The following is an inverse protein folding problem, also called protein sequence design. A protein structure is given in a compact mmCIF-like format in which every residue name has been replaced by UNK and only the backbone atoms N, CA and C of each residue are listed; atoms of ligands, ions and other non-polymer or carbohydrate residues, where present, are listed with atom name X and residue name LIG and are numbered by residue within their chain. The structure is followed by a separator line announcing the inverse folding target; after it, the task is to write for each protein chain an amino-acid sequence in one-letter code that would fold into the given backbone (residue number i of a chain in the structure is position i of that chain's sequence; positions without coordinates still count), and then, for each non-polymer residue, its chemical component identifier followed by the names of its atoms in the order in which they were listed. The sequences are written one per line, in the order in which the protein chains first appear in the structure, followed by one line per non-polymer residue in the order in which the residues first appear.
data_IF_969652104470
#
_entry.id   IF_969652104470
#
_cell.length_a   1.000
_cell.length_b   1.000
_cell.length_c   1.000
_cell.angle_alpha   90.00
_cell.angle_beta   90.00
_cell.angle_gamma   90.00
#
_symmetry.space_group_name_H-M   'P 1'
#
loop_
_entity.id
_entity.type
_entity.pdbx_description
1 polymer ?
#
# COMPACT_ATOMS: atom_id res chain seq x y z
N UNK A 1 -4.48 33.63 -37.37
CA UNK A 1 -3.52 33.57 -36.52
C UNK A 1 -3.87 32.85 -35.24
N UNK A 2 -3.99 31.63 -34.52
CA UNK A 2 -4.58 31.39 -33.56
C UNK A 2 -3.18 30.40 -32.47
N UNK A 3 -2.80 31.32 -31.72
CA UNK A 3 -1.24 31.18 -31.11
C UNK A 3 -1.37 29.73 -30.18
N UNK A 4 -0.89 28.69 -30.61
CA UNK A 4 -0.71 27.49 -29.50
C UNK A 4 0.32 27.78 -28.55
N UNK A 5 -0.42 27.77 -27.03
CA UNK A 5 0.61 27.88 -26.12
C UNK A 5 0.58 26.35 -25.80
N UNK A 6 2.30 26.23 -25.56
CA UNK A 6 2.58 25.18 -25.34
C UNK A 6 2.11 24.92 -23.29
N UNK A 7 1.58 23.90 -23.57
CA UNK A 7 1.68 23.22 -22.32
C UNK A 7 2.89 22.45 -21.76
N UNK A 8 4.12 22.92 -21.35
CA UNK A 8 4.92 22.33 -20.58
C UNK A 8 4.72 21.34 -19.63
N UNK A 9 5.01 19.89 -20.03
CA UNK A 9 4.97 18.96 -18.59
C UNK A 9 6.15 19.06 -18.29
N UNK A 10 5.89 19.42 -16.69
CA UNK A 10 7.53 19.63 -15.75
C UNK A 10 7.48 17.69 -15.53
N UNK A 11 8.09 17.08 -16.12
CA UNK A 11 8.19 15.68 -15.91
C UNK A 11 9.48 15.19 -14.58
N UNK A 12 8.90 15.81 -13.40
CA UNK A 12 9.33 15.73 -12.41
C UNK A 12 10.30 14.16 -12.57
N UNK A 13 11.12 14.18 -12.21
CA UNK A 13 12.23 12.87 -12.52
C UNK A 13 12.62 12.25 -11.17
N UNK A 14 11.68 11.08 -10.89
CA UNK A 14 11.01 10.70 -9.83
C UNK A 14 12.83 9.54 -10.13
N UNK A 15 13.64 10.61 -9.45
CA UNK A 15 14.88 10.05 -8.75
C UNK A 15 14.60 9.30 -7.24
N UNK A 16 15.52 8.26 -7.02
CA UNK A 16 14.90 8.13 -6.07
C UNK A 16 15.99 9.12 -4.99
N UNK A 17 15.88 9.71 -3.70
CA UNK A 17 16.41 10.63 -3.13
C UNK A 17 17.47 10.17 -2.73
N UNK A 18 18.83 10.66 -2.88
CA UNK A 18 20.03 10.07 -2.90
C UNK A 18 20.14 10.10 -1.19
N UNK A 19 19.81 8.73 -0.76
CA UNK A 19 20.41 9.01 0.68
C UNK A 19 19.96 7.58 1.65
N UNK A 20 18.62 7.13 1.04
CA UNK A 20 17.78 5.83 1.84
C UNK A 20 19.01 4.59 1.75
N UNK A 21 19.58 4.79 2.76
CA UNK A 21 20.24 3.27 3.04
C UNK A 21 18.97 1.67 2.54
N UNK A 22 19.97 1.34 1.51
CA UNK A 22 19.52 -0.10 1.02
C UNK A 22 18.35 -0.72 2.61
N UNK A 23 17.61 -1.07 2.11
CA UNK A 23 16.38 -1.77 3.50
C UNK A 23 16.83 -3.46 3.67
N UNK A 24 17.76 -3.97 3.23
CA UNK A 24 18.09 -4.54 3.08
C UNK A 24 19.58 -5.00 4.12
N UNK A 25 20.13 -4.01 3.55
CA UNK A 25 21.51 -3.90 4.75
C UNK A 25 20.88 -2.92 6.04
N UNK A 26 20.05 -2.54 6.20
CA UNK A 26 19.47 -2.10 7.44
C UNK A 26 18.93 -3.39 8.49
N UNK A 27 18.46 -4.50 7.74
CA UNK A 27 18.21 -5.54 8.54
C UNK A 27 19.84 -6.53 8.56
N UNK A 28 20.34 -5.94 8.62
CA UNK A 28 21.97 -7.11 8.28
C UNK A 28 22.41 -7.01 10.25
N UNK A 29 21.21 -7.31 10.58
CA UNK A 29 21.06 -7.30 12.34
C UNK A 29 20.57 -8.74 13.16
N UNK A 30 20.86 -9.09 14.12
CA UNK A 30 20.34 -10.23 14.91
C UNK A 30 19.50 -9.60 15.46
N UNK A 31 18.84 -8.37 15.63
CA UNK A 31 17.34 -7.86 16.27
C UNK A 31 17.17 -6.67 15.56
N UNK A 32 15.86 -7.28 14.95
CA UNK A 32 15.06 -5.92 14.64
C UNK A 32 13.97 -5.71 14.45
N UNK A 33 13.53 -4.10 14.16
CA UNK A 33 12.11 -3.59 14.28
C UNK A 33 11.71 -3.25 13.08
N UNK A 34 10.88 -3.73 12.56
CA UNK A 34 10.06 -3.52 11.27
C UNK A 34 8.59 -2.70 11.11
N UNK A 35 8.90 -1.93 11.08
CA UNK A 35 7.47 -0.65 11.34
C UNK A 35 6.56 -1.29 9.86
N UNK A 36 5.74 -1.38 9.69
CA UNK A 36 4.62 -1.39 8.62
C UNK A 36 3.72 -0.21 9.25
N UNK A 37 3.00 1.01 7.77
CA UNK A 37 2.55 1.98 8.45
C UNK A 37 1.18 1.87 7.19
N UNK A 38 -0.06 2.27 7.59
CA UNK A 38 -1.35 2.26 6.57
C UNK A 38 -2.02 3.41 7.37
N UNK A 39 -3.40 4.05 6.21
CA UNK A 39 -4.00 4.92 6.77
C UNK A 39 -5.67 4.27 7.14
N UNK A 40 -5.34 2.38 7.01
CA UNK A 40 -6.52 2.28 7.29
C UNK A 40 -5.85 0.90 7.98
N UNK A 41 -6.68 -0.21 8.11
CA UNK A 41 -6.43 -1.55 7.76
C UNK A 41 -5.73 -2.21 7.16
N UNK A 42 -5.52 -1.76 5.74
CA UNK A 42 -5.10 -2.55 4.66
C UNK A 42 -3.79 -3.56 4.42
N UNK A 43 -3.33 -2.79 5.17
CA UNK A 43 -1.20 -2.74 5.65
C UNK A 43 -1.01 -4.17 6.24
N UNK A 44 -2.17 -4.15 6.88
CA UNK A 44 -2.12 -5.44 8.22
C UNK A 44 -1.72 -6.96 7.46
N UNK A 45 -1.71 -6.87 5.86
CA UNK A 45 -1.79 -7.95 5.20
C UNK A 45 -0.22 -8.01 5.05
N UNK A 46 0.32 -6.83 4.96
CA UNK A 46 2.14 -6.71 4.22
C UNK A 46 2.63 -7.27 5.53
N UNK A 47 2.10 -6.63 7.30
CA UNK A 47 2.92 -7.82 8.48
C UNK A 47 2.65 -8.56 8.34
N UNK A 48 1.32 -9.24 8.37
CA UNK A 48 1.15 -11.05 8.72
C UNK A 48 2.32 -11.85 7.52
N UNK A 49 2.78 -10.90 6.53
CA UNK A 49 3.08 -11.96 5.49
C UNK A 49 4.60 -11.53 5.72
N UNK A 50 5.19 -10.41 6.38
CA UNK A 50 6.62 -10.21 7.11
C UNK A 50 6.40 -11.14 7.97
N UNK A 51 5.93 -11.33 9.27
CA UNK A 51 5.73 -12.30 10.35
C UNK A 51 5.70 -13.65 9.97
N UNK A 52 4.75 -13.99 8.90
CA UNK A 52 4.67 -15.93 8.40
C UNK A 52 6.52 -15.49 7.56
N UNK A 53 6.92 -14.83 7.00
CA UNK A 53 8.20 -15.10 6.49
C UNK A 53 9.27 -15.28 7.62
N UNK A 54 9.27 -14.50 8.49
CA UNK A 54 10.27 -14.13 9.53
C UNK A 54 10.07 -15.66 10.60
N UNK A 55 8.99 -16.44 10.97
CA UNK A 55 8.60 -17.30 11.49
C UNK A 55 9.27 -18.89 10.31
N UNK A 56 8.95 -18.69 9.77
CA UNK A 56 9.43 -19.93 8.87
C UNK A 56 10.79 -19.44 8.12
N UNK A 57 11.42 -18.50 8.19
CA UNK A 57 13.03 -18.42 8.04
C UNK A 57 13.34 -17.84 8.57
N UNK A 58 14.21 -18.04 9.80
CA UNK A 58 14.62 -17.90 11.24
C UNK A 58 15.82 -17.05 10.82
N UNK A 59 15.61 -15.80 10.69
CA UNK A 59 16.76 -14.88 9.92
C UNK A 59 17.55 -13.99 11.04
N UNK A 60 16.77 -13.77 12.32
CA UNK A 60 16.73 -12.87 13.42
C UNK A 60 16.34 -13.67 14.82
N UNK A 61 17.27 -13.42 15.78
CA UNK A 61 17.57 -13.74 17.11
C UNK A 61 15.94 -13.63 17.65
N UNK A 62 15.79 -11.87 17.18
CA UNK A 62 14.38 -11.07 17.59
C UNK A 62 13.80 -10.38 16.49
N UNK A 63 12.96 -10.52 16.39
CA UNK A 63 12.18 -9.67 15.11
C UNK A 63 11.00 -8.97 15.77
N UNK A 64 10.68 -7.41 15.71
CA UNK A 64 9.29 -7.04 16.29
C UNK A 64 8.50 -6.03 14.73
N UNK A 65 7.92 -6.80 14.60
CA UNK A 65 6.60 -6.22 13.14
C UNK A 65 5.60 -5.43 14.18
N UNK A 66 6.00 -3.83 14.05
CA UNK A 66 5.09 -3.29 14.55
C UNK A 66 4.78 -2.51 13.18
N UNK A 67 3.41 -2.50 13.26
CA UNK A 67 1.95 -1.99 12.57
C UNK A 67 1.58 -1.11 12.99
N UNK A 68 1.59 0.15 12.34
CA UNK A 68 1.06 1.55 12.89
C UNK A 68 0.12 2.27 11.96
N UNK A 69 -1.10 2.82 12.50
CA UNK A 69 -2.28 3.33 11.80
C UNK A 69 -1.52 4.92 11.89
N UNK A 70 -2.10 5.28 10.19
CA UNK A 70 -1.38 6.71 10.15
C UNK A 70 -2.61 7.60 10.26
N UNK A 71 -4.12 7.07 10.88
CA UNK A 71 -4.98 7.62 10.23
C UNK A 71 -4.85 8.75 11.53
N UNK A 72 -5.24 10.42 11.51
CA UNK A 72 -5.05 11.11 12.41
C UNK A 72 -5.93 10.86 13.81
N UNK A 73 -5.57 11.35 14.91
CA UNK A 73 -6.59 11.11 15.50
C UNK A 73 -7.85 12.35 15.58
N UNK A 74 -9.22 11.68 15.88
CA UNK A 74 -10.04 12.50 15.06
C UNK A 74 -10.87 11.41 14.06
N UNK A 75 -10.35 10.43 13.49
CA UNK A 75 -10.68 9.30 12.07
C UNK A 75 -10.81 10.00 11.05
N UNK A 76 -10.52 11.38 11.03
CA UNK A 76 -10.21 11.94 9.57
C UNK A 76 -9.59 11.18 8.45
N UNK A 77 -9.71 10.45 7.20
CA UNK A 77 -9.22 9.74 6.36
C UNK A 77 -8.30 11.34 5.65
N UNK A 78 -7.35 10.47 4.55
CA UNK A 78 -6.59 11.40 3.94
C UNK A 78 -7.15 12.01 2.88
N UNK A 79 -7.73 11.20 1.80
CA UNK A 79 -9.24 11.12 1.17
C UNK A 79 -10.17 12.71 1.41
N UNK A 80 -9.81 12.65 2.44
CA UNK A 80 -10.82 13.76 3.39
C UNK A 80 -10.31 15.08 3.60
N UNK A 81 -8.91 15.27 3.18
CA UNK A 81 -8.43 16.10 3.17
C UNK A 81 -8.05 17.67 2.18
N UNK A 82 -7.87 18.78 2.24
CA UNK A 82 -8.24 19.48 1.67
C UNK A 82 -6.99 19.57 0.40
N UNK A 83 -5.79 19.07 0.65
CA UNK A 83 -4.93 19.25 -0.37
C UNK A 83 -3.66 18.43 0.70
N UNK A 84 -2.76 18.11 -0.72
CA UNK A 84 -1.50 17.33 -0.53
C UNK A 84 -0.82 17.89 0.07
N UNK A 85 -0.49 19.13 0.74
CA UNK A 85 0.14 19.75 1.55
C UNK A 85 -0.05 19.46 2.82
N UNK A 86 -1.96 19.45 3.20
CA UNK A 86 -2.13 18.87 4.41
C UNK A 86 -1.74 17.74 4.79
N UNK A 87 -2.25 17.20 3.58
CA UNK A 87 -2.08 15.04 3.82
C UNK A 87 -0.16 15.00 4.05
N UNK A 88 0.45 15.62 3.56
CA UNK A 88 1.78 15.66 3.65
C UNK A 88 2.53 16.48 5.09
N UNK A 89 1.95 17.20 5.73
CA UNK A 89 2.20 17.69 6.62
C UNK A 89 1.54 16.58 8.11
N UNK A 90 0.49 16.10 7.81
CA UNK A 90 -0.21 15.32 8.87
C UNK A 90 0.47 13.93 8.56
N UNK A 91 0.89 13.61 7.74
CA UNK A 91 1.43 12.18 7.22
C UNK A 91 3.62 12.33 7.69
N UNK A 92 3.82 13.41 8.03
CA UNK A 92 4.89 13.77 8.57
C UNK A 92 4.88 13.48 9.78
N UNK A 93 4.29 14.37 10.65
CA UNK A 93 4.11 13.73 11.89
C UNK A 93 3.51 12.46 12.27
N UNK A 94 2.89 11.93 11.80
CA UNK A 94 3.24 10.48 11.84
C UNK A 94 3.80 9.41 12.11
N UNK A 95 4.93 9.57 10.84
CA UNK A 95 6.07 9.05 10.97
C UNK A 95 6.99 9.65 11.97
N UNK A 96 7.21 10.76 12.25
CA UNK A 96 8.03 11.25 13.46
C UNK A 96 7.77 10.96 14.42
N UNK A 97 6.05 10.51 15.26
CA UNK A 97 5.69 10.04 16.01
C UNK A 97 6.13 8.68 16.16
N UNK A 98 6.05 7.65 15.00
CA UNK A 98 6.42 6.35 14.99
C UNK A 98 7.82 6.09 15.14
N UNK A 99 8.65 7.16 14.60
CA UNK A 99 10.24 6.80 14.49
C UNK A 99 10.98 6.90 16.21
N UNK A 100 9.86 7.97 16.57
CA UNK A 100 10.40 8.50 18.46
C UNK A 100 9.86 7.28 18.96
N UNK A 101 8.88 6.99 18.58
CA UNK A 101 8.15 5.95 20.01
C UNK A 101 8.41 4.54 19.62
N UNK A 102 8.77 4.09 18.43
CA UNK A 102 9.39 2.51 18.12
C UNK A 102 10.98 2.62 17.82
N UNK A 103 11.33 3.68 17.27
CA UNK A 103 12.53 3.65 16.64
C UNK A 103 13.18 2.74 15.76
N UNK A 104 12.30 2.68 14.77
CA UNK A 104 12.13 0.64 13.69
C UNK A 104 14.05 1.27 12.85
N UNK A 105 14.13 0.08 12.43
CA UNK A 105 15.09 -0.47 11.44
C UNK A 105 14.98 -0.03 9.83
N UNK A 106 13.76 -0.04 9.75
CA UNK A 106 12.76 0.11 8.74
C UNK A 106 11.45 0.53 8.50
N UNK A 107 11.33 1.22 7.97
CA UNK A 107 9.61 1.74 7.95
C UNK A 107 9.22 1.26 6.45
N UNK A 108 8.08 0.93 6.46
CA UNK A 108 7.38 0.37 5.24
C UNK A 108 5.98 1.13 4.96
N UNK A 109 5.53 2.01 4.33
CA UNK A 109 4.63 2.42 4.05
C UNK A 109 3.91 2.10 2.79
N UNK A 110 3.09 0.57 3.35
CA UNK A 110 2.03 -0.12 3.01
C UNK A 110 0.81 0.76 2.25
N UNK A 111 0.41 1.79 2.62
CA UNK A 111 -0.60 2.47 1.75
C UNK A 111 -0.40 3.20 0.64
N UNK A 112 -0.38 3.00 0.14
CA UNK A 112 -0.46 3.39 -1.85
C UNK A 112 -0.83 4.89 -1.56
N UNK A 113 -2.10 5.59 -0.98
CA UNK A 113 -2.19 7.01 -0.95
C UNK A 113 -0.94 7.29 0.01
N UNK A 114 -0.48 7.00 0.88
CA UNK A 114 0.78 7.09 1.86
C UNK A 114 1.69 7.50 1.10
N UNK A 115 2.04 6.50 0.31
CA UNK A 115 3.23 6.20 -0.83
C UNK A 115 3.36 7.01 -1.48
N UNK A 116 2.13 7.58 -2.05
CA UNK A 116 2.32 8.73 -3.13
C UNK A 116 2.39 10.25 -2.74
N UNK A 117 2.40 10.41 -1.16
CA UNK A 117 2.25 12.13 -0.74
C UNK A 117 4.16 11.90 0.20
N UNK A 118 4.35 10.41 0.22
CA UNK A 118 5.56 10.90 1.00
C UNK A 118 6.87 11.38 0.90
N UNK A 119 7.17 11.63 -0.32
CA UNK A 119 8.13 12.85 -0.96
C UNK A 119 8.33 13.86 -0.58
N UNK A 120 6.74 14.19 -0.43
CA UNK A 120 6.27 15.95 0.07
C UNK A 120 6.03 15.82 1.78
N UNK A 121 6.85 14.60 2.46
CA UNK A 121 6.76 15.21 3.79
C UNK A 121 8.26 15.95 4.23
N UNK A 122 8.21 16.30 5.28
CA UNK A 122 9.21 16.84 6.15
C UNK A 122 10.31 15.67 6.59
N UNK A 123 9.51 14.74 6.69
CA UNK A 123 10.11 13.57 6.91
C UNK A 123 10.94 12.85 6.49
N UNK A 124 10.67 12.98 5.25
CA UNK A 124 11.29 12.37 3.91
C UNK A 124 12.64 13.13 3.46
N UNK A 125 12.64 14.34 3.90
CA UNK A 125 14.07 14.64 3.80
C UNK A 125 15.09 14.66 5.37
N UNK A 126 15.03 14.36 5.93
CA UNK A 126 15.18 14.18 6.99
C UNK A 126 15.71 12.14 7.85
N UNK A 127 14.64 11.59 6.82
CA UNK A 127 15.13 10.51 7.34
C UNK A 127 16.50 9.28 7.39
N UNK A 128 16.71 9.11 8.51
CA UNK A 128 18.06 8.39 8.74
C UNK A 128 17.89 6.98 8.52
N UNK A 129 16.55 6.46 8.43
CA UNK A 129 16.07 4.97 8.29
C UNK A 129 15.71 4.70 7.09
N UNK A 130 15.83 3.44 6.24
CA UNK A 130 14.81 3.59 4.76
C UNK A 130 13.52 2.97 5.30
N UNK A 131 12.87 3.91 4.30
CA UNK A 131 11.89 4.19 4.17
C UNK A 131 11.10 3.27 2.79
N UNK A 132 10.87 2.17 2.57
CA UNK A 132 9.79 1.95 1.34
C UNK A 132 8.46 2.09 1.12
N UNK A 133 8.14 2.23 0.12
CA UNK A 133 6.44 2.43 -0.15
C UNK A 133 6.09 1.27 -1.53
N UNK A 134 4.97 1.51 -1.72
CA UNK A 134 4.54 0.10 -2.45
C UNK A 134 4.47 0.72 -4.25
N UNK A 135 4.91 1.65 -4.22
CA UNK A 135 4.21 1.91 -5.50
C UNK A 135 5.22 1.61 -6.30
N UNK A 136 6.60 1.38 -6.30
CA UNK A 136 7.96 0.34 -7.01
C UNK A 136 7.48 -0.49 -7.26
N UNK A 137 7.27 -1.50 -6.08
CA UNK A 137 6.97 -3.00 -6.22
C UNK A 137 5.69 -3.11 -6.97
N UNK A 138 4.52 -2.32 -6.67
CA UNK A 138 3.02 -2.52 -7.89
C UNK A 138 3.53 -2.57 -9.36
N UNK A 139 4.72 -1.57 -9.50
CA UNK A 139 5.38 -1.34 -10.80
C UNK A 139 6.09 -2.05 -11.93
N UNK A 140 6.63 -2.99 -10.52
CA UNK A 140 7.73 -3.59 -11.08
C UNK A 140 6.58 -5.02 -11.62
N UNK A 141 6.09 -5.41 -10.42
CA UNK A 141 5.25 -6.20 -10.10
C UNK A 141 4.43 -6.42 -11.94
N UNK A 142 3.69 -5.80 -12.19
CA UNK A 142 2.72 -5.23 -13.09
C UNK A 142 3.25 -5.26 -14.62
N UNK A 143 4.77 -4.58 -14.21
CA UNK A 143 5.22 -4.69 -15.83
C UNK A 143 6.05 -5.76 -16.09
N UNK A 144 5.98 -6.75 -14.97
CA UNK A 144 6.66 -7.95 -15.43
C UNK A 144 5.71 -8.91 -15.96
N UNK A 145 4.49 -8.80 -15.71
CA UNK A 145 2.91 -9.82 -15.99
C UNK A 145 2.82 -9.15 -17.63
N UNK A 146 3.06 -7.66 -17.85
CA UNK A 146 2.54 -7.29 -18.92
C UNK A 146 3.49 -7.46 -20.49
N UNK A 147 5.22 -7.81 -19.88
CA UNK A 147 6.10 -8.47 -20.28
C UNK A 147 5.71 -9.10 -20.79
N UNK A 148 4.51 -10.16 -20.53
CA UNK A 148 4.38 -11.79 -20.69
C UNK A 148 3.54 -11.58 -21.67
N UNK A 149 2.05 -10.59 -21.64
CA UNK A 149 0.81 -10.82 -22.61
C UNK A 149 1.00 -9.00 -23.20
N UNK A 150 2.03 -8.92 -23.80
CA UNK A 150 2.36 -7.62 -24.40
C UNK A 150 1.18 -6.82 -24.91
N UNK A 151 -0.01 -6.83 -25.21
CA UNK A 151 -1.55 -6.32 -25.63
C UNK A 151 -2.18 -6.05 -24.64
N UNK A 152 -2.11 -6.46 -23.39
CA UNK A 152 -3.09 -6.46 -22.22
C UNK A 152 -3.42 -5.01 -21.72
N UNK A 153 -4.68 -4.93 -21.67
CA UNK A 153 -4.54 -3.49 -20.93
C UNK A 153 -4.55 -3.63 -19.32
N UNK A 154 -3.97 -2.43 -19.02
CA UNK A 154 -3.84 -2.53 -17.42
C UNK A 154 -4.92 -1.09 -16.77
N UNK A 155 -5.47 -2.31 -16.11
CA UNK A 155 -6.53 -1.16 -14.80
C UNK A 155 -5.59 -0.99 -13.45
N UNK A 156 -5.49 -0.33 -13.20
CA UNK A 156 -5.00 0.84 -11.71
C UNK A 156 -6.01 1.06 -10.77
N UNK A 157 -6.54 0.26 -9.98
CA UNK A 157 -7.75 0.73 -9.04
C UNK A 157 -6.98 1.17 -7.99
N UNK A 158 -7.34 2.29 -7.17
CA UNK A 158 -6.86 2.91 -6.17
C UNK A 158 -7.85 4.07 -5.40
N UNK A 159 -7.48 4.27 -4.51
CA UNK A 159 -7.82 5.93 -3.73
C UNK A 159 -7.82 6.68 -4.76
N UNK A 160 -8.79 7.97 -4.29
CA UNK A 160 -8.73 9.53 -5.20
C UNK A 160 -7.73 9.77 -5.27
N UNK A 161 -6.72 10.15 -3.89
CA UNK A 161 -5.38 10.54 -3.75
C UNK A 161 -4.06 9.76 -4.65
N UNK A 162 -4.56 8.32 -4.63
CA UNK A 162 -3.50 7.79 -5.59
C UNK A 162 -3.72 7.72 -7.12
N UNK A 163 -4.58 7.68 -7.46
CA UNK A 163 -4.87 7.84 -9.01
C UNK A 163 -4.64 8.99 -9.37
N UNK A 164 -5.15 10.31 -8.53
CA UNK A 164 -4.77 11.79 -9.17
C UNK A 164 -3.35 11.88 -8.56
N UNK A 165 -2.67 11.11 -8.16
CA UNK A 165 -0.97 11.23 -8.19
C UNK A 165 -0.54 10.98 -9.54
N UNK A 166 -0.91 10.36 -10.49
CA UNK A 166 -0.57 9.37 -11.48
C UNK A 166 0.94 8.79 -11.15
N UNK A 167 1.71 8.75 -9.83
CA UNK A 167 2.00 7.82 -9.75
C UNK A 167 2.66 6.28 -9.96
N UNK A 168 1.40 5.61 -9.76
CA UNK A 168 1.80 3.65 -10.40
C UNK A 168 1.61 4.20 -11.93
N UNK A 169 0.87 4.80 -13.13
CA UNK A 169 1.05 5.16 -14.16
C UNK A 169 2.25 5.67 -14.89
N UNK A 170 3.05 6.71 -14.00
CA UNK A 170 4.62 6.85 -14.68
C UNK A 170 5.53 6.05 -14.35
N UNK A 171 5.55 5.17 -12.82
CA UNK A 171 5.70 3.97 -12.70
C UNK A 171 6.17 2.62 -13.67
N UNK A 172 4.94 2.81 -14.45
CA UNK A 172 4.56 1.40 -15.25
C UNK A 172 5.21 2.05 -16.72
N UNK A 173 4.70 3.40 -17.12
CA UNK A 173 5.63 4.39 -18.70
C UNK A 173 6.85 3.97 -18.24
N UNK A 174 7.79 4.49 -17.35
CA UNK A 174 9.07 4.13 -17.34
C UNK A 174 9.25 2.78 -17.12
N UNK A 175 8.44 1.88 -16.73
CA UNK A 175 9.10 0.28 -17.19
C UNK A 175 8.73 -0.34 -19.05
N UNK A 176 8.54 0.71 -19.71
CA UNK A 176 8.30 0.13 -20.85
C UNK A 176 6.48 -0.21 -21.36
N UNK A 177 5.94 0.08 -20.14
CA UNK A 177 4.10 -0.02 -20.75
C UNK A 177 3.88 0.90 -21.01
N UNK A 178 3.22 0.76 -22.63
CA UNK A 178 2.44 2.51 -23.13
C UNK A 178 1.46 2.99 -22.31
N UNK A 179 1.35 4.05 -22.50
CA UNK A 179 0.56 4.89 -21.66
C UNK A 179 -0.91 4.41 -21.91
N UNK A 180 -1.49 4.06 -23.42
CA UNK A 180 -2.61 4.34 -24.09
C UNK A 180 -3.29 3.08 -23.74
N UNK A 181 -2.47 1.77 -22.82
CA UNK A 181 -2.72 0.38 -22.52
C UNK A 181 -2.71 0.92 -20.58
N UNK A 182 -2.58 1.88 -20.39
CA UNK A 182 -2.81 2.03 -19.01
C UNK A 182 -4.35 2.82 -18.53
N UNK A 183 -5.10 2.35 -17.74
CA UNK A 183 -6.62 3.08 -17.38
C UNK A 183 -6.56 2.98 -15.93
N UNK A 184 -6.62 4.27 -14.70
CA UNK A 184 -6.60 4.03 -13.39
C UNK A 184 -8.13 4.53 -13.38
N UNK A 185 -8.61 3.90 -12.39
CA UNK A 185 -9.52 4.26 -12.06
C UNK A 185 -9.50 4.50 -10.32
N UNK A 186 -10.70 5.44 -10.21
CA UNK A 186 -10.60 5.91 -8.83
C UNK A 186 -12.00 5.14 -8.35
N UNK A 187 -11.84 4.80 -6.77
CA UNK A 187 -12.85 3.63 -6.18
C UNK A 187 -13.34 4.34 -4.42
N UNK A 188 -13.65 5.69 -4.58
CA UNK A 188 -14.35 6.27 -3.50
C UNK A 188 -14.77 5.43 -2.37
N UNK A 189 -14.78 5.56 -1.62
CA UNK A 189 -15.32 4.69 -0.42
C UNK A 189 -14.59 3.52 -0.31
N UNK A 190 -14.20 2.21 -1.77
CA UNK A 190 -14.01 1.27 -1.55
C UNK A 190 -13.24 0.55 -0.42
N UNK A 191 -12.57 1.42 -0.23
CA UNK A 191 -11.69 0.99 0.97
C UNK A 191 -12.37 0.74 2.45
N UNK A 192 -13.37 1.78 2.69
CA UNK A 192 -14.09 1.89 3.93
C UNK A 192 -15.07 0.62 3.74
N UNK A 193 -15.45 0.65 2.72
CA UNK A 193 -16.74 -0.74 2.37
C UNK A 193 -16.02 -2.01 2.63
N UNK A 194 -14.58 -2.40 2.26
CA UNK A 194 -13.90 -3.59 2.06
C UNK A 194 -13.03 -3.67 3.93
N UNK A 195 -12.22 -2.33 4.28
CA UNK A 195 -12.44 -2.87 5.74
C UNK A 195 -13.81 -3.19 6.84
N UNK A 196 -14.89 -3.14 6.20
CA UNK A 196 -15.93 -3.33 7.35
C UNK A 196 -16.22 -4.72 6.83
N UNK A 197 -16.28 -4.84 5.46
CA UNK A 197 -17.15 -6.16 5.10
C UNK A 197 -16.09 -6.72 3.60
N UNK A 198 -15.08 -7.51 3.58
CA UNK A 198 -14.84 -7.69 2.76
C UNK A 198 -15.45 -8.39 1.49
N UNK A 199 -16.26 -9.17 2.11
CA UNK A 199 -17.12 -10.16 0.91
C UNK A 199 -18.49 -9.50 1.21
N UNK A 200 -19.07 -8.53 1.45
CA UNK A 200 -20.37 -8.14 1.81
C UNK A 200 -20.61 -7.41 0.61
N UNK A 201 -22.27 -7.05 0.13
CA UNK A 201 -23.16 -7.00 -0.79
C UNK A 201 -22.14 -5.63 -1.13
N UNK A 202 -22.10 -4.75 -0.15
CA UNK A 202 -21.92 -3.26 -0.48
C UNK A 202 -20.27 -3.38 -1.56
N UNK A 203 -19.53 -4.30 -0.38
CA UNK A 203 -18.24 -4.51 -1.28
C UNK A 203 -18.79 -5.11 -2.66
N UNK A 204 -19.16 -5.78 -2.93
CA UNK A 204 -19.47 -6.30 -4.30
C UNK A 204 -20.27 -5.28 -4.78
N UNK A 205 -21.01 -4.61 -4.80
CA UNK A 205 -21.56 -3.50 -5.79
C UNK A 205 -20.60 -2.69 -6.16
N UNK A 206 -19.97 -1.87 -5.09
CA UNK A 206 -19.02 -1.16 -5.67
C UNK A 206 -17.33 -1.86 -6.74
N UNK A 207 -17.18 -2.83 -6.45
CA UNK A 207 -15.93 -3.79 -7.26
C UNK A 207 -17.11 -3.44 -8.87
N UNK A 208 -18.10 -4.28 -8.40
CA UNK A 208 -18.93 -3.89 -9.71
C UNK A 208 -19.11 -3.39 -10.78
N UNK A 209 -19.35 -1.97 -9.93
CA UNK A 209 -19.38 -0.19 -10.76
C UNK A 209 -18.16 0.12 -11.14
N UNK A 210 -17.13 -0.40 -10.07
CA UNK A 210 -15.66 0.22 -10.70
C UNK A 210 -15.16 -0.45 -11.71
N UNK A 211 -15.44 -1.54 -11.87
CA UNK A 211 -14.85 -2.43 -12.90
C UNK A 211 -15.49 -2.61 -14.02
N UNK A 212 -16.79 -2.40 -13.91
CA UNK A 212 -17.48 -1.48 -15.50
C UNK A 212 -17.41 -0.50 -16.27
N UNK A 213 -16.73 0.53 -15.00
CA UNK A 213 -16.37 1.87 -15.38
C UNK A 213 -14.87 1.51 -15.98
N UNK A 214 -14.05 1.20 -15.73
CA UNK A 214 -12.92 1.24 -15.65
C UNK A 214 -12.94 0.20 -17.05
N UNK A 215 -14.06 -0.71 -17.28
CA UNK A 215 -14.11 -2.08 -18.47
C UNK A 215 -14.82 -0.77 -19.54
N UNK A 216 -15.16 0.29 -19.65
CA UNK A 216 -16.01 1.17 -20.77
C UNK A 216 -14.90 1.92 -21.21
N UNK A 217 -13.64 1.88 -20.39
CA UNK A 217 -12.34 2.56 -20.90
C UNK A 217 -11.56 1.95 -21.89
N UNK A 218 -11.66 0.89 -21.44
CA UNK A 218 -10.65 -0.03 -22.26
C UNK A 218 -10.37 0.12 -23.52
N UNK A 219 -8.80 0.03 -24.24
CA UNK A 219 -8.89 0.14 -25.75
C UNK A 219 -9.12 -0.61 -26.77
N UNK A 220 -9.63 -0.33 -27.16
CA UNK A 220 -9.60 -1.81 -28.66
C UNK A 220 -8.42 -1.69 -29.32
N UNK A 221 -8.16 -2.78 -29.67
CA UNK A 221 -8.77 -4.33 -29.46
C UNK A 221 -8.14 -5.19 -28.47
N UNK A 222 -7.45 -4.06 -27.21
CA UNK A 222 -7.14 -5.04 -25.65
C UNK A 222 -8.12 -5.99 -25.35
N UNK A 223 -7.67 -7.90 -25.83
CA UNK A 223 -8.10 -8.72 -25.45
C UNK A 223 -8.01 -9.51 -24.39
N UNK A 224 -7.49 -8.96 -23.15
CA UNK A 224 -7.03 -10.12 -21.73
C UNK A 224 -6.79 -8.25 -20.76
N UNK A 225 -6.67 -8.23 -19.61
CA UNK A 225 -6.60 -7.33 -18.60
C UNK A 225 -5.70 -7.52 -17.59
N UNK A 226 -4.77 -6.70 -17.26
CA UNK A 226 -3.71 -7.05 -16.10
C UNK A 226 -4.40 -5.66 -15.32
N UNK A 227 -4.81 -6.36 -13.84
CA UNK A 227 -5.42 -5.35 -12.76
C UNK A 227 -4.31 -5.20 -11.29
N UNK A 228 -3.91 -4.11 -11.75
CA UNK A 228 -3.17 -3.71 -9.90
C UNK A 228 -3.99 -3.01 -9.30
N UNK A 229 -4.28 -4.07 -7.87
CA UNK A 229 -4.88 -3.47 -6.55
C UNK A 229 -3.94 -2.60 -5.97
N UNK A 230 -3.73 -0.96 -6.16
CA UNK A 230 -3.44 -0.12 -6.07
C UNK A 230 -4.17 0.50 -4.62
N UNK A 231 -4.19 0.04 -3.93
CA UNK A 231 -4.84 0.02 -2.55
C UNK A 231 -4.86 -1.16 -1.71
N UNK A 232 -4.33 -1.04 -0.28
CA UNK A 232 -3.90 -2.47 0.21
C UNK A 232 -5.18 -2.89 1.02
N UNK A 233 -6.46 -2.35 0.67
CA UNK A 233 -7.26 -3.41 1.35
C UNK A 233 -8.18 -4.00 0.11
N UNK A 234 -7.77 -3.31 -1.43
CA UNK A 234 -8.05 -4.27 -1.84
C UNK A 234 -8.08 -5.72 -2.26
N UNK A 235 -6.45 -6.10 -2.02
CA UNK A 235 -6.64 -7.54 -1.56
C UNK A 235 -7.38 -8.35 -0.91
N UNK A 236 -7.95 -7.82 -0.15
CA UNK A 236 -8.87 -8.69 0.95
C UNK A 236 -9.90 -9.57 0.15
N UNK A 237 -10.57 -8.09 -1.16
CA UNK A 237 -11.55 -9.22 -1.98
C UNK A 237 -11.05 -8.78 -3.43
N UNK A 238 -9.92 -9.31 -3.73
CA UNK A 238 -9.33 -9.69 -5.01
C UNK A 238 -9.56 -10.92 -5.74
N UNK A 239 -10.52 -11.87 -5.61
CA UNK A 239 -11.29 -12.73 -5.61
C UNK A 239 -12.29 -12.53 -6.28
N UNK A 240 -13.46 -11.40 -5.67
CA UNK A 240 -14.22 -10.74 -5.97
C UNK A 240 -13.97 -9.93 -7.64
N UNK A 241 -12.77 -9.06 -7.04
CA UNK A 241 -12.13 -7.88 -8.83
C UNK A 241 -12.15 -9.39 -9.72
N UNK A 242 -11.41 -10.39 -9.09
CA UNK A 242 -11.16 -11.08 -10.59
C UNK A 242 -12.35 -11.82 -11.49
N UNK A 243 -13.62 -12.28 -10.32
CA UNK A 243 -15.00 -12.48 -11.41
C UNK A 243 -15.19 -11.58 -11.90
N UNK A 244 -15.27 -10.23 -11.27
CA UNK A 244 -16.12 -9.25 -12.16
C UNK A 244 -15.60 -8.71 -13.47
N UNK A 245 -13.91 -8.91 -13.11
CA UNK A 245 -13.17 -8.58 -14.41
C UNK A 245 -13.32 -9.61 -15.45
N UNK A 246 -13.57 -10.93 -15.14
CA UNK A 246 -13.42 -11.90 -16.04
C UNK A 246 -14.42 -11.30 -17.36
N UNK A 247 -15.67 -10.99 -17.03
CA UNK A 247 -16.49 -10.63 -18.02
C UNK A 247 -16.24 -9.39 -18.44
N UNK A 248 -15.23 -8.91 -18.56
CA UNK A 248 -14.60 -7.67 -19.29
C UNK A 248 -14.40 -7.96 -20.76
N UNK A 249 -13.68 -8.79 -20.55
CA UNK A 249 -12.67 -9.36 -21.90
C UNK A 249 -12.88 -10.81 -22.06
N UNK A 250 -12.67 -12.35 -23.22
CA UNK A 250 -12.80 -13.44 -23.33
C UNK A 250 -11.43 -13.91 -22.71
N UNK A 251 -10.55 -13.26 -22.61
CA UNK A 251 -9.20 -13.82 -21.67
C UNK A 251 -9.25 -13.80 -20.24
N UNK A 252 -8.84 -14.55 -19.25
CA UNK A 252 -8.93 -14.32 -18.02
C UNK A 252 -8.34 -13.42 -17.30
N UNK A 253 -8.36 -12.45 -16.41
CA UNK A 253 -7.47 -11.52 -15.95
C UNK A 253 -6.61 -11.83 -15.40
N UNK A 254 -5.53 -11.16 -15.29
CA UNK A 254 -4.70 -11.45 -14.07
C UNK A 254 -4.57 -10.09 -12.88
N UNK A 255 -5.28 -10.71 -11.76
CA UNK A 255 -4.92 -9.40 -10.62
C UNK A 255 -3.77 -9.39 -9.93
N UNK A 256 -3.43 -8.66 -9.62
CA UNK A 256 -2.13 -8.51 -8.86
C UNK A 256 -2.62 -7.55 -7.64
N UNK A 257 -2.42 -7.96 -6.44
CA UNK A 257 -2.16 -7.47 -5.19
C UNK A 257 -0.67 -7.69 -5.02
N UNK A 258 -0.24 -6.13 -5.02
CA UNK A 258 1.08 -5.85 -4.83
C UNK A 258 1.66 -6.03 -3.13
N UNK A 259 0.79 -6.16 -2.25
CA UNK A 259 1.36 -6.41 -0.74
C UNK A 259 2.09 -7.37 -0.41
N UNK A 260 1.76 -8.69 -0.80
CA UNK A 260 2.94 -9.83 -0.97
C UNK A 260 4.38 -9.30 -0.83
N UNK A 261 4.68 -8.34 -2.40
CA UNK A 261 5.45 -7.79 -2.50
C UNK A 261 6.84 -7.25 -1.46
N UNK A 262 6.00 -6.41 -0.76
CA UNK A 262 6.76 -5.99 0.32
C UNK A 262 7.66 -6.20 1.27
N UNK A 263 7.23 -7.58 1.81
CA UNK A 263 8.19 -8.49 2.15
C UNK A 263 9.33 -9.11 1.28
N UNK A 264 9.00 -9.46 0.50
CA UNK A 264 10.06 -9.79 -0.76
C UNK A 264 11.02 -8.76 -0.84
N UNK A 265 10.63 -7.73 -0.87
CA UNK A 265 11.76 -6.62 -1.32
C UNK A 265 12.19 -6.13 -0.39
N UNK A 266 12.31 -6.24 1.05
CA UNK A 266 12.95 -6.02 2.27
C UNK A 266 13.35 -6.80 3.03
N UNK A 267 12.77 -7.90 2.73
CA UNK A 267 13.38 -9.36 4.15
C UNK A 267 14.88 -9.54 2.98
N UNK A 268 15.74 -10.13 3.73
CA UNK A 268 17.08 -10.71 3.12
C UNK A 268 16.80 -11.68 2.52
N UNK A 269 16.84 -11.99 1.33
CA UNK A 269 17.39 -13.33 0.99
C UNK A 269 18.30 -14.51 1.39
N UNK A 270 18.57 -14.45 2.65
CA UNK A 270 19.01 -15.40 3.51
C UNK A 270 18.81 -16.88 3.83
N UNK A 271 19.68 -17.56 3.89
CA UNK A 271 19.58 -18.98 4.57
C UNK A 271 18.92 -18.78 6.43
N UNK A 272 18.59 -19.66 6.98
CA UNK A 272 18.23 -19.86 8.08
C UNK A 272 19.51 -19.43 8.93
N UNK A 273 19.56 -18.61 10.14
CA UNK A 273 20.39 -17.71 10.67
C UNK A 273 20.59 -18.46 11.95
N UNK A 274 19.30 -18.76 12.53
CA UNK A 274 18.82 -19.31 14.06
C UNK A 274 18.42 -20.20 13.90
N UNK A 275 18.65 -21.26 15.03
CA UNK A 275 17.27 -22.50 15.32
C UNK A 275 15.59 -22.09 15.16
N UNK A 276 15.44 -21.25 15.56
CA UNK A 276 13.79 -21.21 15.54
C UNK A 276 13.91 -19.23 15.84
N UNK A 277 12.23 -18.60 15.76
CA UNK A 277 11.99 -17.54 16.02
C UNK A 277 10.15 -17.76 16.46
N UNK A 278 10.31 -16.93 17.35
CA UNK A 278 8.80 -16.33 17.40
C UNK A 278 8.81 -14.68 17.00
N UNK A 279 8.35 -14.51 16.04
CA UNK A 279 8.47 -13.13 16.03
C UNK A 279 7.59 -12.25 16.66
N UNK A 280 7.61 -11.09 17.30
CA UNK A 280 6.57 -10.34 18.07
C UNK A 280 5.85 -9.55 17.03
N UNK A 281 4.48 -9.13 17.08
CA UNK A 281 3.36 -8.56 16.55
C UNK A 281 2.71 -7.66 17.50
N UNK A 282 2.99 -6.41 17.25
CA UNK A 282 2.39 -5.16 17.97
C UNK A 282 1.25 -4.16 16.63
N UNK A 283 -0.18 -4.22 17.47
CA UNK A 283 -0.89 -2.93 16.22
C UNK A 283 -1.24 -1.96 17.18
N UNK A 284 -0.95 -0.89 16.48
CA UNK A 284 -1.18 0.54 17.41
C UNK A 284 -2.23 1.42 16.55
N UNK A 285 -2.81 2.02 16.88
CA UNK A 285 -3.78 2.73 16.41
C UNK A 285 -4.03 4.49 17.02
N UNK A 286 -3.63 5.63 16.62
CA UNK A 286 -4.50 6.49 17.33
C UNK A 286 -5.76 6.59 16.89
N UNK A 287 -6.75 5.92 16.73
CA UNK A 287 -8.05 5.87 16.73
C UNK A 287 -8.64 4.55 17.36
N UNK A 288 -9.60 4.75 18.02
CA UNK A 288 -10.59 3.33 18.48
C UNK A 288 -10.70 2.45 17.09
N UNK A 289 -10.75 1.53 17.12
CA UNK A 289 -11.08 0.72 15.97
C UNK A 289 -12.20 -0.23 16.48
N UNK A 290 -13.24 -0.15 15.64
CA UNK A 290 -14.24 -1.35 15.80
C UNK A 290 -14.49 -2.61 16.09
N UNK A 291 -15.24 -3.40 16.60
CA UNK A 291 -15.10 -5.01 16.95
C UNK A 291 -15.84 -5.21 15.50
N UNK A 292 -16.08 -4.70 14.79
CA UNK A 292 -16.53 -4.93 13.46
C UNK A 292 -15.32 -5.35 12.31
N UNK A 293 -14.53 -4.15 12.13
CA UNK A 293 -13.74 -4.02 11.23
C UNK A 293 -12.73 -4.96 12.22
N UNK A 294 -12.09 -5.05 13.20
CA UNK A 294 -10.99 -5.99 13.42
C UNK A 294 -11.74 -7.29 13.50
N UNK A 295 -12.74 -8.03 13.47
CA UNK A 295 -13.13 -9.19 12.76
C UNK A 295 -13.11 -9.38 11.55
N UNK A 296 -13.41 -8.62 10.74
CA UNK A 296 -13.72 -9.02 9.12
C UNK A 296 -12.23 -8.82 8.75
N UNK A 297 -11.31 -7.83 9.00
CA UNK A 297 -9.81 -7.79 8.91
C UNK A 297 -9.56 -8.89 9.49
N UNK A 298 -9.21 -8.99 10.85
CA UNK A 298 -8.85 -10.23 11.80
C UNK A 298 -8.82 -11.46 10.86
N UNK A 299 -10.35 -11.76 10.06
CA UNK A 299 -10.81 -13.29 9.56
C UNK A 299 -9.79 -12.98 8.34
N UNK A 300 -9.42 -12.09 7.56
CA UNK A 300 -8.81 -12.22 6.27
C UNK A 300 -6.93 -12.74 6.66
N UNK A 301 -6.63 -12.06 8.06
CA UNK A 301 -4.96 -12.46 8.40
C UNK A 301 -5.37 -13.74 8.58
N UNK A 302 -5.72 -14.10 9.72
CA UNK A 302 -5.83 -15.36 10.42
C UNK A 302 -5.04 -16.35 9.35
N UNK A 303 -5.24 -16.55 8.01
CA UNK A 303 -4.74 -17.75 7.54
C UNK A 303 -3.33 -17.63 6.98
N UNK A 304 -2.97 -16.46 6.91
CA UNK A 304 -1.75 -15.97 6.92
C UNK A 304 -0.51 -15.93 8.44
N UNK A 305 -1.38 -14.66 9.20
CA UNK A 305 -0.54 -15.11 10.19
C UNK A 305 -1.59 -15.06 11.23
N UNK A 306 -1.79 -16.30 12.09
CA UNK A 306 -2.62 -16.06 13.71
C UNK A 306 -2.21 -14.81 14.56
N UNK A 307 -0.82 -14.90 14.62
CA UNK A 307 -0.07 -13.78 15.30
C UNK A 307 -0.88 -12.32 15.03
N UNK A 308 -0.61 -11.75 13.91
CA UNK A 308 -1.03 -10.61 13.63
C UNK A 308 -2.50 -10.29 13.49
N UNK A 309 -3.36 -11.39 13.24
CA UNK A 309 -5.00 -11.13 13.76
C UNK A 309 -5.11 -11.12 15.51
N UNK A 310 -4.45 -11.75 16.16
CA UNK A 310 -4.96 -11.92 17.48
C UNK A 310 -3.56 -10.10 18.09
N UNK A 311 -2.37 -9.94 17.42
CA UNK A 311 -2.74 -8.76 17.78
C UNK A 311 -3.48 -7.92 17.39
N UNK A 312 -3.67 -7.77 16.03
CA UNK A 312 -5.03 -6.45 15.67
C UNK A 312 -6.34 -6.95 16.39
N UNK A 313 -6.59 -7.78 16.94
CA UNK A 313 -7.95 -8.27 18.33
C UNK A 313 -7.39 -7.14 19.28
N UNK A 314 -6.15 -7.64 20.08
CA UNK A 314 -5.29 -6.75 21.17
C UNK A 314 -4.51 -5.47 21.03
N UNK A 315 -5.36 -4.92 19.88
CA UNK A 315 -4.44 -3.74 19.30
C UNK A 315 -4.30 -2.72 20.41
N UNK A 316 -2.67 -1.53 20.71
CA UNK A 316 -3.21 -0.75 21.51
C UNK A 316 -3.60 0.62 20.91
N UNK A 317 -4.40 1.15 21.99
CA UNK A 317 -4.93 2.75 20.95
C UNK A 317 -3.77 3.71 21.93
N UNK A 318 -3.36 4.21 20.77
CA UNK A 318 -2.33 5.56 21.29
C UNK A 318 -2.88 6.92 20.95
N UNK A 319 -3.83 7.36 21.26
CA UNK A 319 -4.28 8.80 20.70
C UNK A 319 -3.79 9.80 20.49
N UNK A 320 -2.14 10.06 21.22
CA UNK A 320 -1.28 10.65 21.54
C UNK A 320 -0.32 10.65 20.58
N UNK A 321 -0.13 9.11 19.67
CA UNK A 321 1.52 8.68 19.02
C UNK A 321 1.99 10.16 18.32
N UNK A 322 0.92 10.84 17.47
CA UNK A 322 1.69 12.18 17.10
C UNK A 322 0.39 12.93 16.75
N UNK A 323 0.59 14.34 17.25
CA UNK A 323 -0.14 15.91 17.54
C UNK A 323 -0.28 15.93 15.59
N UNK A 324 -1.82 16.32 15.48
CA UNK A 324 -2.41 16.35 14.46
C UNK A 324 -1.86 18.09 13.73
N UNK A 325 -1.01 18.72 12.80
CA UNK A 325 -0.69 20.10 12.93
C UNK A 325 -1.84 20.98 12.26
N UNK A 326 -1.85 22.10 12.55
CA UNK A 326 -2.72 23.18 11.87
C UNK A 326 -1.89 23.66 10.59
N UNK A 327 -2.63 23.58 9.94
CA UNK A 327 -2.66 23.46 8.49
C UNK A 327 -3.25 25.12 7.98
N UNK A 328 -2.14 26.24 8.35
CA UNK A 328 -2.58 27.65 7.67
C UNK A 328 -2.69 27.02 6.41
N UNK A 329 -4.46 27.43 5.89
CA UNK A 329 -5.17 27.79 4.73
C UNK A 329 -4.79 29.23 4.03
#
# INVERSE_FOLDING_TARGET
MRSFAAVMLFLASFAPPSGASDPRAALDRDEVTILVTDSGLGGLSVAADIERQIRHTPMFRRADVVFCSALPPGGRGYNDMSGTDEKAAVFSSALDGMMRRYAPDVILIACNTLSVIYDRTEFSKRSTVPVVGIVEIAADELAARWKRSPSAAVLLFGTETTVASGAHRAALVARGVPESLIIAQACPKLESEIQTDPAGDMTRTYIEWYTDEAGAALPTPARSVIAGLCCTHYGYSAGIFARELSRLRPVPPEVIDPNPGMSQRVLPRRTQRFPGIVPSVLVVSPVKLSAEETEAVGRMLRPVSPATADALTAYRFEPHLFPVPEVRR
#
